data_IF_455865441283
#
_entry.id   IF_455865441283
#
_cell.length_a   1.000
_cell.length_b   1.000
_cell.length_c   1.000
_cell.angle_alpha   90.00
_cell.angle_beta   90.00
_cell.angle_gamma   90.00
#
_symmetry.space_group_name_H-M   'P 1'
#
loop_
_entity.id
_entity.type
_entity.pdbx_description
1 polymer ?
#
# COMPACT_ATOMS: atom_id res chain seq x y z
N UNK A 1 9.48 -7.12 -13.91
CA UNK A 1 8.88 -6.81 -13.56
C UNK A 1 7.29 -7.16 -13.10
N UNK A 2 6.54 -7.60 -11.31
CA UNK A 2 5.60 -8.45 -11.42
C UNK A 2 4.85 -6.88 -11.02
N UNK A 3 3.69 -7.77 -10.57
CA UNK A 3 1.91 -6.90 -10.18
C UNK A 3 2.53 -6.01 -9.23
N UNK A 4 3.54 -6.23 -8.04
CA UNK A 4 4.01 -5.75 -7.10
C UNK A 4 4.60 -3.86 -7.76
N UNK A 5 5.43 -4.61 -8.12
CA UNK A 5 6.41 -3.84 -8.82
C UNK A 5 6.22 -2.76 -9.28
N UNK A 6 5.17 -2.96 -10.20
CA UNK A 6 4.51 -2.02 -11.34
C UNK A 6 3.32 -1.13 -10.34
N UNK A 7 3.09 -2.35 -9.44
CA UNK A 7 1.92 -1.40 -8.74
C UNK A 7 2.73 -0.18 -7.90
N UNK A 8 3.90 -0.52 -7.05
CA UNK A 8 4.64 0.28 -6.34
C UNK A 8 4.92 1.60 -7.27
N UNK A 9 5.83 0.85 -8.71
CA UNK A 9 6.18 2.35 -9.79
C UNK A 9 4.78 3.30 -10.12
N UNK A 10 3.86 3.03 -10.09
CA UNK A 10 2.68 3.92 -10.83
C UNK A 10 2.29 4.61 -9.56
N UNK A 11 2.35 3.78 -8.47
CA UNK A 11 2.12 4.61 -7.22
C UNK A 11 3.19 5.88 -6.78
N UNK A 12 4.34 5.29 -6.99
CA UNK A 12 5.41 6.55 -6.86
C UNK A 12 5.22 7.66 -7.84
N UNK A 13 5.28 6.94 -9.10
CA UNK A 13 5.28 8.03 -10.32
C UNK A 13 3.83 9.40 -9.95
N UNK A 14 2.59 9.14 -9.36
CA UNK A 14 1.83 9.82 -9.20
C UNK A 14 1.81 10.29 -7.70
N UNK A 15 2.25 10.05 -6.71
CA UNK A 15 2.31 10.78 -5.62
C UNK A 15 3.62 11.10 -5.28
N UNK A 16 4.89 10.62 -6.23
CA UNK A 16 5.67 11.68 -5.74
C UNK A 16 6.85 11.27 -7.29
N UNK A 17 6.87 12.29 -8.11
CA UNK A 17 6.82 12.43 -9.65
C UNK A 17 8.66 13.06 -9.24
N UNK A 18 8.76 13.70 -8.90
CA UNK A 18 9.99 13.83 -8.02
C UNK A 18 11.09 12.91 -7.91
N UNK A 19 10.68 12.58 -6.76
CA UNK A 19 11.34 11.24 -5.66
C UNK A 19 11.65 10.05 -7.58
N UNK A 20 10.63 9.53 -8.19
CA UNK A 20 10.62 8.75 -9.28
C UNK A 20 11.61 9.19 -10.41
N UNK A 21 11.92 10.43 -10.27
CA UNK A 21 13.02 11.43 -11.62
C UNK A 21 14.24 11.06 -11.26
N UNK A 22 14.24 10.65 -10.27
CA UNK A 22 15.83 10.17 -9.00
C UNK A 22 16.32 9.61 -9.88
N UNK A 23 15.13 8.06 -9.91
CA UNK A 23 15.80 6.93 -9.99
C UNK A 23 16.27 6.65 -10.83
N UNK A 24 17.83 6.43 -11.44
CA UNK A 24 18.41 5.98 -12.95
C UNK A 24 17.93 4.50 -13.31
N UNK A 25 17.30 3.35 -12.86
CA UNK A 25 16.91 2.85 -13.85
C UNK A 25 15.09 2.11 -12.99
N UNK A 26 14.67 2.65 -12.87
CA UNK A 26 13.54 2.65 -12.50
C UNK A 26 13.26 1.20 -13.19
N UNK A 27 13.01 0.69 -14.06
CA UNK A 27 12.65 -0.81 -14.43
C UNK A 27 13.70 -1.87 -13.38
N UNK A 28 14.42 -1.61 -13.27
CA UNK A 28 15.52 -2.74 -12.60
C UNK A 28 14.91 -2.29 -11.19
N UNK A 29 14.70 -1.19 -10.51
CA UNK A 29 14.18 -0.65 -9.04
C UNK A 29 12.96 -1.13 -8.93
N UNK A 30 12.04 -1.48 -9.71
CA UNK A 30 10.82 -1.73 -9.56
C UNK A 30 10.56 -3.10 -9.40
N UNK A 31 11.24 -3.74 -10.35
CA UNK A 31 11.39 -5.45 -10.40
C UNK A 31 12.11 -5.67 -8.97
N UNK A 32 13.07 -5.34 -8.40
CA UNK A 32 13.81 -6.08 -7.49
C UNK A 32 12.45 -5.87 -6.29
N UNK A 33 12.36 -4.10 -6.36
CA UNK A 33 11.13 -4.48 -4.81
C UNK A 33 10.30 -4.92 -5.57
N UNK A 34 9.91 -5.12 -6.23
CA UNK A 34 8.38 -6.08 -6.57
C UNK A 34 8.89 -7.65 -5.82
N UNK A 35 9.80 -8.17 -6.10
CA UNK A 35 10.42 -9.38 -6.11
C UNK A 35 10.44 -9.17 -4.33
N UNK A 36 11.27 -8.58 -3.60
CA UNK A 36 10.71 -8.16 -2.29
C UNK A 36 9.48 -7.87 -1.56
N UNK A 37 8.82 -7.42 -2.75
CA UNK A 37 7.18 -7.27 -1.76
C UNK A 37 6.82 -8.67 -1.63
N UNK A 38 6.92 -9.36 -3.34
CA UNK A 38 6.35 -11.06 -3.74
C UNK A 38 6.53 -11.65 -1.59
N UNK A 39 7.85 -11.79 -1.72
CA UNK A 39 8.35 -12.38 -0.71
C UNK A 39 7.64 -11.96 0.83
N UNK A 40 8.08 -11.00 1.05
CA UNK A 40 7.33 -10.46 2.14
C UNK A 40 5.44 -10.81 2.39
N UNK A 41 5.14 -10.88 1.44
CA UNK A 41 3.72 -11.19 1.48
C UNK A 41 3.39 -12.43 1.65
N UNK A 42 4.53 -13.31 0.73
CA UNK A 42 4.34 -15.01 1.14
C UNK A 42 4.71 -15.63 2.78
N UNK A 43 5.77 -14.86 3.26
CA UNK A 43 5.94 -14.91 4.42
C UNK A 43 4.87 -14.28 5.32
N UNK A 44 4.55 -13.35 5.44
CA UNK A 44 4.06 -12.42 6.16
C UNK A 44 2.21 -13.62 6.19
N UNK A 45 2.24 -13.90 5.11
CA UNK A 45 0.37 -14.83 4.57
C UNK A 45 1.08 -16.53 5.60
N UNK A 46 1.82 -16.86 5.70
CA UNK A 46 1.94 -18.08 6.00
C UNK A 46 1.96 -18.20 7.64
N UNK A 47 2.56 -17.02 8.11
CA UNK A 47 2.73 -16.63 10.04
C UNK A 47 1.38 -15.81 10.19
N UNK A 48 0.28 -15.20 9.79
CA UNK A 48 -1.11 -14.79 9.66
C UNK A 48 -1.88 -15.95 9.21
N UNK A 49 -1.71 -17.34 8.19
CA UNK A 49 -2.43 -18.59 8.37
C UNK A 49 -2.48 -19.13 9.43
N UNK A 50 -3.52 -19.34 10.17
CA UNK A 50 -3.98 -20.19 11.14
C UNK A 50 -3.87 -21.54 11.24
N UNK A 51 -2.94 -22.20 12.43
CA UNK A 51 -3.03 -23.60 12.08
C UNK A 51 -3.97 -24.38 11.87
N UNK A 52 -3.99 -25.52 10.89
CA UNK A 52 -5.08 -26.12 10.36
C UNK A 52 -6.12 -26.55 11.69
N UNK A 53 -7.13 -26.98 11.58
CA UNK A 53 -7.93 -27.52 12.93
C UNK A 53 -8.81 -28.57 11.95
N UNK A 54 -9.95 -28.66 12.67
CA UNK A 54 -10.95 -29.78 12.27
C UNK A 54 -12.10 -29.19 10.94
N UNK A 55 -11.57 -27.94 10.97
CA UNK A 55 -12.81 -27.60 9.65
C UNK A 55 -12.90 -27.91 8.57
N UNK A 56 -13.94 -27.89 7.84
CA UNK A 56 -13.79 -28.40 6.48
C UNK A 56 -13.15 -27.79 5.54
N UNK A 57 -12.46 -28.60 4.25
CA UNK A 57 -11.41 -28.36 3.71
C UNK A 57 -11.49 -27.02 2.96
N UNK A 58 -13.44 -26.73 2.85
CA UNK A 58 -13.55 -25.08 2.13
C UNK A 58 -13.47 -23.89 2.81
N UNK A 59 -13.53 -24.24 4.51
CA UNK A 59 -13.55 -22.88 5.04
C UNK A 59 -12.31 -22.52 5.69
N UNK A 60 -11.33 -23.57 5.76
CA UNK A 60 -9.47 -23.55 5.77
C UNK A 60 -9.14 -22.67 4.37
N UNK A 61 -9.71 -22.70 3.25
CA UNK A 61 -8.89 -22.16 1.86
C UNK A 61 -9.26 -20.97 2.35
N UNK A 62 -10.52 -20.47 2.79
CA UNK A 62 -11.00 -19.49 3.11
C UNK A 62 -10.18 -18.32 3.72
N UNK A 63 -9.83 -19.25 5.04
CA UNK A 63 -9.12 -18.49 5.79
C UNK A 63 -7.38 -18.33 5.68
N UNK A 64 -6.84 -19.26 4.37
CA UNK A 64 -5.63 -19.22 4.07
C UNK A 64 -5.68 -17.54 2.94
N UNK A 65 -6.98 -17.61 2.08
CA UNK A 65 -7.25 -16.27 1.27
C UNK A 65 -7.10 -15.23 1.90
N UNK A 66 -7.93 -15.37 2.91
CA UNK A 66 -7.65 -14.08 3.90
C UNK A 66 -6.38 -13.32 4.73
N UNK A 67 -5.97 -14.53 5.34
CA UNK A 67 -4.25 -14.78 5.46
C UNK A 67 -3.67 -13.72 4.23
N UNK A 68 -3.12 -14.16 3.06
CA UNK A 68 -3.23 -13.84 2.10
C UNK A 68 -3.81 -12.32 1.53
N UNK A 69 -5.02 -11.82 1.91
CA UNK A 69 -5.54 -10.86 1.58
C UNK A 69 -5.08 -9.76 2.47
N UNK A 70 -4.71 -9.64 3.88
CA UNK A 70 -4.21 -8.90 4.98
C UNK A 70 -2.73 -9.37 4.95
N UNK A 71 -1.92 -10.06 4.79
CA UNK A 71 -0.66 -10.35 4.36
C UNK A 71 -0.21 -8.99 3.20
N UNK A 72 -1.24 -8.79 2.08
CA UNK A 72 -0.68 -8.05 0.78
C UNK A 72 -0.82 -6.72 1.52
N UNK A 73 -2.23 -6.55 2.04
CA UNK A 73 -2.37 -5.04 2.47
C UNK A 73 -1.69 -4.43 3.27
N UNK A 74 -1.02 -5.13 4.59
CA UNK A 74 0.06 -4.77 5.69
C UNK A 74 1.14 -4.52 4.98
N UNK A 75 1.57 -5.51 3.83
CA UNK A 75 2.95 -5.13 3.17
C UNK A 75 3.57 -3.46 2.09
N UNK A 76 1.95 -3.72 1.49
CA UNK A 76 1.67 -2.37 0.65
C UNK A 76 1.54 -1.72 1.96
N UNK A 77 1.06 -1.36 2.56
CA UNK A 77 0.74 -0.32 3.96
C UNK A 77 2.62 -0.03 3.79
N UNK A 78 3.59 -0.76 4.15
CA UNK A 78 4.74 -0.86 4.77
C UNK A 78 5.68 -0.20 3.65
N UNK A 79 5.44 -0.94 2.50
CA UNK A 79 6.64 -0.60 1.81
C UNK A 79 6.40 -0.13 0.62
N UNK A 80 5.04 0.89 0.19
CA UNK A 80 5.25 1.15 -0.50
C UNK A 80 4.24 2.53 -0.58
N UNK A 81 3.08 2.12 0.80
CA UNK A 81 2.33 3.69 1.08
C UNK A 81 2.95 4.79 2.26
N UNK A 82 3.60 3.97 3.42
CA UNK A 82 4.57 4.52 4.20
C UNK A 82 5.37 5.72 4.12
N UNK A 83 6.27 5.80 2.94
CA UNK A 83 7.19 6.33 2.65
C UNK A 83 6.39 7.57 1.62
N UNK A 84 5.62 7.56 1.32
CA UNK A 84 4.66 8.23 0.02
C UNK A 84 4.54 9.73 1.23
N UNK A 85 4.82 11.09 0.39
CA UNK A 85 4.44 12.78 1.28
C UNK A 85 3.26 12.17 1.29
N UNK A 86 2.73 13.21 2.61
CA UNK A 86 1.29 13.13 2.85
C UNK A 86 0.74 14.57 1.77
N UNK A 87 -0.53 14.05 1.43
CA UNK A 87 -0.63 15.19 0.42
C UNK A 87 -0.91 16.61 1.14
N UNK A 88 -0.76 17.49 0.48
CA UNK A 88 -0.92 19.06 1.22
C UNK A 88 -2.38 19.23 1.23
N UNK A 89 -2.55 18.91 2.86
CA UNK A 89 -3.97 19.92 3.47
C UNK A 89 -4.07 21.16 2.75
N UNK A 90 -4.75 20.84 1.54
CA UNK A 90 -5.51 22.68 1.15
C UNK A 90 -6.53 22.93 2.23
N UNK A 91 -5.45 24.14 2.34
CA UNK A 91 -6.17 25.16 3.84
C UNK A 91 -7.42 25.20 2.91
N UNK A 92 -8.63 24.88 3.70
CA UNK A 92 -9.75 25.40 3.68
C UNK A 92 -10.50 26.66 3.46
N UNK A 93 -10.33 27.38 2.39
CA UNK A 93 -9.93 28.98 2.61
C UNK A 93 -11.27 29.53 3.84
N UNK A 94 -10.63 30.26 4.65
CA UNK A 94 -11.44 30.48 6.09
C UNK A 94 -12.96 30.91 5.64
N UNK A 95 -13.89 30.57 6.19
CA UNK A 95 -15.27 30.61 6.82
C UNK A 95 -15.16 31.88 6.76
N UNK A 96 -15.70 33.01 6.12
CA UNK A 96 -15.95 33.90 6.07
C UNK A 96 -16.68 34.69 7.78
N UNK A 97 -15.99 35.08 8.47
CA UNK A 97 -16.61 35.41 9.59
C UNK A 97 -18.25 36.20 9.19
N UNK A 98 -19.21 35.83 9.59
CA UNK A 98 -20.70 36.48 9.35
C UNK A 98 -20.34 37.66 10.16
N UNK A 99 -20.24 38.81 9.36
CA UNK A 99 -19.97 40.21 10.57
C UNK A 99 -21.70 40.37 10.47
N UNK A 100 -22.46 39.87 11.65
CA UNK A 100 -23.76 40.71 12.45
C UNK A 100 -23.33 41.73 12.61
N UNK A 101 -23.70 42.68 11.65
CA UNK A 101 -23.92 43.83 11.80
C UNK A 101 -25.33 43.79 12.00
N UNK A 102 -26.07 44.18 12.98
CA UNK A 102 -27.08 44.52 13.69
C UNK A 102 -27.10 46.08 14.02
N UNK A 103 -27.82 46.87 13.17
CA UNK A 103 -28.27 48.28 14.17
C UNK A 103 -29.99 48.45 13.30
#
# INVERSE_FOLDING_TARGET
>A
MNEHGRHAMETMKKHDPEAFAQIADPETHFSMLGEEIQQAIWDLSEELTPTRGSEPPLEYIGLVNMAKLRAREMVYQEMIYAGLPSEPEDMEPGSPSREDGQD
#
